data_IF_865841905033
#
_entry.id   IF_865841905033
#
_cell.length_a   1.000
_cell.length_b   1.000
_cell.length_c   1.000
_cell.angle_alpha   90.00
_cell.angle_beta   90.00
_cell.angle_gamma   90.00
#
_symmetry.space_group_name_H-M   'P 1'
#
loop_
_entity.id
_entity.type
_entity.pdbx_description
1 polymer ?
#
# COMPACT_ATOMS: atom_id res chain seq x y z
N UNK A 1 2.94 -1.56 -3.71
CA UNK A 1 4.15 -0.37 -3.82
C UNK A 1 2.96 0.25 -2.23
N UNK A 2 4.22 0.88 -1.41
CA UNK A 2 2.92 2.32 -0.36
C UNK A 2 3.48 3.44 -0.50
N UNK A 3 2.65 4.38 -0.53
CA UNK A 3 2.87 5.84 -0.26
C UNK A 3 2.77 6.21 1.07
N UNK A 4 3.65 6.27 1.62
CA UNK A 4 3.73 6.57 3.00
C UNK A 4 2.61 7.39 3.66
N UNK A 5 1.80 7.15 4.77
CA UNK A 5 0.52 8.25 4.89
C UNK A 5 -0.61 8.31 3.91
N UNK A 6 -0.38 7.49 2.85
CA UNK A 6 -1.83 7.97 1.90
C UNK A 6 -2.07 6.69 1.63
N UNK A 7 -1.43 5.74 1.61
CA UNK A 7 -1.78 4.08 1.30
C UNK A 7 -1.81 3.58 2.20
N UNK A 8 -0.64 3.56 3.10
CA UNK A 8 -0.05 2.56 4.22
C UNK A 8 1.26 3.45 4.73
N UNK A 9 1.28 2.44 5.86
CA UNK A 9 2.44 3.21 7.08
C UNK A 9 3.79 2.17 6.44
N UNK A 10 4.60 3.03 6.05
CA UNK A 10 5.78 2.20 5.67
C UNK A 10 6.98 2.62 6.98
N UNK A 11 7.44 1.41 7.87
CA UNK A 11 7.84 1.35 9.17
C UNK A 11 8.99 0.23 8.98
N UNK A 12 10.18 0.25 10.14
CA UNK A 12 11.29 -0.50 10.08
C UNK A 12 10.69 -2.11 10.33
N UNK A 13 11.43 -3.46 10.04
CA UNK A 13 11.02 -4.17 10.61
C UNK A 13 11.45 -4.77 12.51
N UNK A 14 11.20 -3.85 12.66
CA UNK A 14 11.24 -4.21 14.53
C UNK A 14 10.61 -3.39 15.24
N UNK A 15 10.40 -4.18 16.15
CA UNK A 15 9.03 -4.41 17.08
C UNK A 15 8.85 -2.90 17.73
N UNK A 16 9.85 -1.98 18.07
CA UNK A 16 9.46 -1.14 18.19
C UNK A 16 8.85 0.01 17.15
N UNK A 17 9.15 -0.32 15.67
CA UNK A 17 8.55 0.57 14.82
C UNK A 17 7.22 -0.36 14.32
N UNK A 18 7.16 -1.24 14.87
CA UNK A 18 5.66 -1.70 14.68
C UNK A 18 4.81 -1.20 15.49
N UNK A 19 4.97 -1.27 16.74
CA UNK A 19 4.46 -0.69 18.04
C UNK A 19 3.73 0.64 17.68
N UNK A 20 5.10 1.50 17.42
CA UNK A 20 4.69 3.13 17.01
C UNK A 20 3.79 3.36 15.38
N UNK A 21 3.47 2.02 14.93
CA UNK A 21 2.75 2.23 13.18
C UNK A 21 1.45 2.00 14.03
N UNK A 22 1.16 1.34 14.63
CA UNK A 22 -0.38 0.15 15.18
C UNK A 22 -0.52 2.17 15.94
N UNK A 23 0.16 1.84 16.69
CA UNK A 23 -0.66 3.12 17.88
C UNK A 23 -0.64 4.36 16.85
N UNK A 24 0.06 4.80 16.15
CA UNK A 24 -0.43 5.80 15.25
C UNK A 24 -1.31 6.03 14.12
N UNK A 25 -2.24 4.40 13.95
CA UNK A 25 -2.89 4.22 13.18
C UNK A 25 -4.37 4.36 14.57
N UNK A 26 -3.93 4.05 15.57
CA UNK A 26 -4.96 4.52 16.62
C UNK A 26 -5.49 5.71 17.19
N UNK A 27 -4.45 6.87 17.09
CA UNK A 27 -4.72 8.09 17.37
C UNK A 27 -5.95 8.65 16.61
N UNK A 28 -6.03 8.65 14.84
CA UNK A 28 -6.79 9.09 14.16
C UNK A 28 -7.59 8.32 13.39
N UNK A 29 -8.74 7.28 13.94
CA UNK A 29 -9.47 6.23 12.89
C UNK A 29 -10.39 6.94 11.77
N UNK A 30 -10.23 8.22 11.75
CA UNK A 30 -10.76 8.66 10.21
C UNK A 30 -9.84 8.60 9.60
N UNK A 31 -8.63 8.84 9.55
CA UNK A 31 -7.30 9.07 8.83
C UNK A 31 -6.90 7.79 8.25
N UNK A 32 -7.08 6.76 9.40
CA UNK A 32 -7.11 5.24 9.32
C UNK A 32 -7.59 5.03 8.43
N UNK A 33 -8.80 4.75 8.13
CA UNK A 33 -9.85 4.38 7.27
C UNK A 33 -9.71 4.97 5.58
N UNK A 34 -9.47 6.23 5.79
CA UNK A 34 -9.10 6.95 4.44
C UNK A 34 -8.15 6.31 4.08
N UNK A 35 -6.84 6.00 4.95
CA UNK A 35 -5.82 5.57 4.34
C UNK A 35 -6.08 4.37 3.88
N UNK A 36 -6.79 3.18 4.39
CA UNK A 36 -7.03 2.09 4.00
C UNK A 36 -7.79 1.93 2.55
N UNK A 37 -8.50 2.77 2.40
CA UNK A 37 -9.19 2.59 1.23
C UNK A 37 -8.56 3.34 0.36
N UNK A 38 -7.73 4.32 0.51
CA UNK A 38 -6.90 4.46 -0.82
C UNK A 38 -5.98 3.34 -1.05
N UNK A 39 -5.34 2.72 -0.17
CA UNK A 39 -4.91 1.38 -0.20
C UNK A 39 -5.36 0.50 -1.11
N UNK A 40 -6.57 -0.19 -1.17
CA UNK A 40 -7.19 -0.56 -1.61
C UNK A 40 -7.56 -0.49 -2.88
N UNK A 41 -7.79 0.74 -2.79
CA UNK A 41 -7.51 1.58 -4.71
C UNK A 41 -6.42 1.33 -5.22
N UNK A 42 -5.51 1.77 -4.87
CA UNK A 42 -4.26 1.90 -5.49
C UNK A 42 -3.89 0.06 -5.73
N UNK A 43 -4.10 -0.49 -4.84
CA UNK A 43 -3.77 -2.12 -4.90
C UNK A 43 -4.82 -2.77 -6.67
N UNK A 44 -6.33 -1.94 -6.58
CA UNK A 44 -7.06 -2.69 -7.48
C UNK A 44 -6.69 -1.88 -9.15
N UNK A 45 -6.13 -0.77 -8.67
CA UNK A 45 -4.99 -0.31 -9.93
C UNK A 45 -4.43 -0.55 -10.53
N UNK A 46 -3.23 -0.55 -9.53
CA UNK A 46 -1.88 -0.87 -9.84
C UNK A 46 -1.21 -2.36 -10.42
N UNK A 47 -2.42 -3.34 -9.59
CA UNK A 47 -1.93 -4.67 -9.97
C UNK A 47 -3.23 -5.60 -10.66
N UNK A 48 -4.06 -4.90 -11.34
CA UNK A 48 -4.89 -5.75 -12.51
C UNK A 48 -4.30 -6.65 -13.34
N UNK A 49 -5.10 -7.49 -14.01
CA UNK A 49 -4.60 -8.64 -14.53
C UNK A 49 -4.34 -7.79 -15.57
N UNK A 50 -4.97 -6.91 -16.36
CA UNK A 50 -4.41 -6.70 -17.79
C UNK A 50 -3.21 -5.71 -17.61
N UNK A 51 -2.65 -4.96 -16.59
CA UNK A 51 -1.18 -4.40 -16.46
C UNK A 51 -0.74 -5.50 -16.10
N UNK A 52 -0.67 -6.50 -15.22
CA UNK A 52 0.03 -8.02 -15.36
C UNK A 52 -0.07 -8.68 -17.04
N UNK A 53 -0.80 -8.83 -17.35
CA UNK A 53 -0.54 -9.35 -19.06
C UNK A 53 0.33 -8.51 -19.79
N UNK A 54 0.26 -7.11 -20.02
CA UNK A 54 0.48 -6.39 -20.82
C UNK A 54 2.20 -6.40 -20.42
N UNK A 55 2.60 -5.95 -19.34
CA UNK A 55 3.68 -6.36 -18.47
C UNK A 55 4.64 -7.55 -19.11
N UNK A 56 3.85 -8.51 -19.01
CA UNK A 56 4.12 -10.27 -19.15
C UNK A 56 4.60 -10.03 -20.76
N UNK A 57 3.69 -9.84 -21.08
CA UNK A 57 3.86 -9.79 -23.15
C UNK A 57 5.06 -8.86 -23.55
N UNK A 58 5.25 -7.35 -22.74
CA UNK A 58 6.40 -6.87 -23.16
C UNK A 58 7.76 -7.18 -22.80
N UNK A 59 7.58 -7.70 -21.76
CA UNK A 59 8.70 -9.29 -21.32
C UNK A 59 9.69 -9.88 -22.69
N UNK A 60 8.59 -10.74 -23.59
CA UNK A 60 8.69 -11.52 -24.40
C UNK A 60 9.11 -10.61 -25.60
N UNK A 61 8.72 -9.21 -25.86
CA UNK A 61 8.70 -8.47 -27.09
C UNK A 61 9.75 -8.35 -27.24
N UNK A 62 10.66 -7.66 -25.82
CA UNK A 62 11.86 -7.19 -25.38
C UNK A 62 13.47 -7.83 -26.16
#
# INVERSE_FOLDING_TARGET
FIWHTVTGLKIHPTVDSVGWGIGTLFTNFEWARWMGANGRRAAETAFTWDVVAEKTEHCYRS
#
